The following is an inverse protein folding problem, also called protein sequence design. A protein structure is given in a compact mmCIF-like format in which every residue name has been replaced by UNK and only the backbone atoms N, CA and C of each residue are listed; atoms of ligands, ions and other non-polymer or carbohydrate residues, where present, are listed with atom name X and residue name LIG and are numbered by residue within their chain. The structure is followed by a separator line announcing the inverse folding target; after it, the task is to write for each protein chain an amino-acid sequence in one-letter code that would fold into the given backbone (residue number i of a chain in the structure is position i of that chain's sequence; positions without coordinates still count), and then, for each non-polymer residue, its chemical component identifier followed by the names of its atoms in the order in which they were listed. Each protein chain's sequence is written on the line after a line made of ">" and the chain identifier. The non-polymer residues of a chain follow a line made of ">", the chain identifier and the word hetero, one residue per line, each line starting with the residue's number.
data_IF_265845246665
#
_entry.id   IF_265845246665
#
_cell.length_a   1.000
_cell.length_b   1.000
_cell.length_c   1.000
_cell.angle_alpha   90.00
_cell.angle_beta   90.00
_cell.angle_gamma   90.00
#
_symmetry.space_group_name_H-M   'P 1'
#
loop_
_entity.id
_entity.type
_entity.pdbx_description
1 polymer ?
#
# COMPACT_ATOMS: atom_id res chain seq x y z
N UNK A 1 5.29 -64.08 -56.25
CA UNK A 1 4.12 -64.14 -55.48
C UNK A 1 4.34 -63.72 -53.66
N UNK A 2 3.58 -62.77 -53.77
CA UNK A 2 3.18 -61.72 -52.68
C UNK A 2 4.62 -61.30 -51.86
N UNK A 3 4.19 -60.24 -51.17
CA UNK A 3 3.25 -59.09 -51.49
C UNK A 3 4.33 -58.06 -51.04
N UNK A 4 3.97 -56.17 -51.47
CA UNK A 4 4.63 -55.26 -51.24
C UNK A 4 3.86 -54.91 -50.00
N UNK A 5 4.43 -54.80 -48.89
CA UNK A 5 3.89 -53.52 -47.52
C UNK A 5 4.40 -51.83 -47.47
N UNK A 6 3.65 -51.35 -47.87
CA UNK A 6 4.21 -50.08 -48.25
C UNK A 6 4.65 -49.20 -46.81
N UNK A 7 5.64 -49.04 -46.86
CA UNK A 7 6.52 -47.75 -46.01
C UNK A 7 5.82 -46.44 -46.29
N UNK A 8 4.65 -45.96 -45.00
CA UNK A 8 4.82 -45.00 -44.98
C UNK A 8 5.23 -44.05 -44.24
N UNK A 9 5.88 -42.91 -44.79
CA UNK A 9 6.32 -42.48 -44.32
C UNK A 9 5.87 -40.93 -43.43
N UNK A 10 5.99 -41.63 -42.16
CA UNK A 10 5.23 -40.09 -41.17
C UNK A 10 6.75 -39.50 -41.34
N UNK A 11 6.47 -38.29 -41.73
CA UNK A 11 6.86 -36.82 -41.77
C UNK A 11 7.57 -36.58 -40.00
N UNK A 12 8.25 -36.09 -39.71
CA UNK A 12 8.52 -35.61 -38.52
C UNK A 12 7.51 -34.46 -38.21
N UNK A 13 6.89 -34.55 -37.24
CA UNK A 13 5.80 -33.75 -37.05
C UNK A 13 6.83 -32.42 -36.43
N UNK A 14 6.60 -31.26 -36.95
CA UNK A 14 7.41 -29.92 -37.04
C UNK A 14 6.53 -29.72 -35.21
N UNK A 15 7.52 -30.04 -33.91
CA UNK A 15 7.28 -29.66 -33.11
C UNK A 15 7.76 -28.54 -33.13
N UNK A 16 6.57 -27.01 -33.33
CA UNK A 16 6.56 -25.62 -32.46
C UNK A 16 7.44 -25.77 -31.65
N UNK A 17 9.08 -25.19 -31.82
CA UNK A 17 9.91 -24.46 -30.35
C UNK A 17 9.05 -23.30 -30.25
N UNK A 18 7.93 -22.97 -29.42
CA UNK A 18 8.16 -21.96 -29.72
C UNK A 18 9.18 -21.14 -28.41
N UNK A 19 9.76 -19.99 -29.49
CA UNK A 19 10.70 -18.81 -29.04
C UNK A 19 10.26 -17.54 -27.86
N UNK A 20 10.08 -17.38 -26.49
CA UNK A 20 9.98 -16.43 -25.78
C UNK A 20 11.17 -15.66 -26.56
N UNK A 21 10.70 -14.74 -26.90
CA UNK A 21 12.04 -13.82 -26.97
C UNK A 21 11.50 -12.26 -26.03
N UNK A 22 12.18 -11.74 -25.09
CA UNK A 22 12.06 -10.60 -24.34
C UNK A 22 12.71 -9.53 -24.44
N UNK A 23 12.28 -8.12 -25.07
CA UNK A 23 12.65 -7.35 -25.32
C UNK A 23 13.07 -6.16 -24.46
N UNK A 24 14.03 -5.04 -23.37
CA UNK A 24 13.95 -4.10 -22.72
C UNK A 24 14.43 -3.22 -23.16
N UNK A 25 14.04 -2.20 -22.78
CA UNK A 25 14.96 -0.62 -23.15
C UNK A 25 15.08 0.28 -21.82
N UNK A 26 16.32 0.49 -21.35
CA UNK A 26 16.51 1.40 -20.37
C UNK A 26 17.29 2.70 -20.49
N UNK A 27 16.50 3.84 -20.60
CA UNK A 27 17.20 5.26 -20.26
C UNK A 27 17.51 5.44 -18.89
N UNK A 28 18.77 5.92 -18.91
CA UNK A 28 19.18 6.43 -18.09
C UNK A 28 20.25 7.42 -18.27
N UNK A 29 19.30 8.98 -17.32
CA UNK A 29 19.79 10.00 -17.40
C UNK A 29 21.00 10.66 -16.53
N UNK A 30 22.39 10.97 -17.30
CA UNK A 30 23.73 11.25 -16.75
C UNK A 30 23.51 12.26 -15.80
N UNK A 31 24.50 11.85 -14.70
CA UNK A 31 24.44 12.93 -13.29
C UNK A 31 23.15 12.78 -12.62
N UNK A 32 21.85 12.06 -12.46
CA UNK A 32 21.11 11.55 -11.62
C UNK A 32 21.27 10.18 -10.51
N UNK A 33 20.99 9.94 -9.62
CA UNK A 33 21.10 8.55 -8.81
C UNK A 33 19.95 8.27 -9.60
N UNK A 34 20.13 6.89 -10.02
CA UNK A 34 19.03 6.29 -10.18
C UNK A 34 17.97 5.49 -9.28
N UNK A 35 16.48 6.21 -9.30
CA UNK A 35 15.81 5.74 -8.92
C UNK A 35 15.03 4.85 -9.23
N UNK A 36 15.18 3.76 -7.99
CA UNK A 36 14.95 2.21 -7.48
C UNK A 36 13.51 2.07 -7.82
N UNK A 37 13.25 1.92 -9.27
CA UNK A 37 11.78 1.20 -9.03
C UNK A 37 11.76 -0.45 -8.77
N UNK A 38 10.64 -0.71 -8.11
CA UNK A 38 10.05 -1.64 -8.06
C UNK A 38 9.12 -2.79 -8.35
N UNK A 39 9.29 -2.40 -10.05
CA UNK A 39 8.60 -3.04 -11.49
C UNK A 39 8.25 -1.96 -12.64
N UNK A 40 7.30 -2.03 -13.56
CA UNK A 40 7.04 -1.62 -14.14
C UNK A 40 5.83 -2.04 -15.31
N UNK A 41 4.50 -1.51 -14.96
CA UNK A 41 3.92 -0.91 -13.95
C UNK A 41 4.01 -1.80 -12.68
N UNK A 42 3.89 -2.69 -12.81
CA UNK A 42 3.45 -3.67 -11.24
C UNK A 42 4.38 -4.09 -10.64
N UNK A 43 4.06 -4.19 -9.54
CA UNK A 43 4.74 -4.82 -8.23
C UNK A 43 5.50 -6.31 -8.58
N UNK A 44 6.83 -6.43 -8.51
CA UNK A 44 8.14 -7.68 -8.50
C UNK A 44 7.47 -8.01 -6.53
N UNK A 45 7.61 -9.41 -6.70
CA UNK A 45 7.45 -10.30 -5.54
C UNK A 45 9.06 -10.11 -5.02
N UNK A 46 9.07 -9.47 -3.76
CA UNK A 46 10.81 -8.93 -3.09
C UNK A 46 11.30 -7.98 -3.00
N UNK A 47 10.88 -7.15 -4.41
CA UNK A 47 11.28 -5.82 -4.63
C UNK A 47 10.69 -4.83 -2.76
N UNK A 48 11.18 -3.74 -3.19
CA UNK A 48 11.20 -2.63 -1.97
C UNK A 48 9.49 -2.19 -2.26
N UNK A 49 8.56 -2.17 -1.22
CA UNK A 49 7.07 -1.85 -1.34
C UNK A 49 7.33 -0.33 -1.02
N UNK A 50 7.83 0.89 -2.51
CA UNK A 50 7.92 1.84 -2.31
C UNK A 50 6.98 3.06 -1.53
N UNK A 51 8.03 3.95 -0.71
CA UNK A 51 6.86 4.96 0.22
C UNK A 51 7.75 6.36 0.32
N UNK A 52 7.21 7.09 0.77
CA UNK A 52 7.68 8.79 0.41
C UNK A 52 6.77 9.66 1.25
N UNK A 53 6.93 10.62 1.78
CA UNK A 53 6.61 11.57 2.59
C UNK A 53 6.03 12.87 1.77
N UNK A 54 4.67 13.16 1.89
CA UNK A 54 4.67 14.22 0.88
C UNK A 54 4.91 16.17 1.32
N UNK A 55 5.80 16.30 0.87
CA UNK A 55 6.38 17.91 1.00
C UNK A 55 5.73 19.03 -0.08
N UNK A 56 6.05 20.03 0.17
CA UNK A 56 5.20 21.39 -0.26
C UNK A 56 6.28 22.02 -0.41
N UNK A 57 6.47 22.87 -1.53
CA UNK A 57 7.26 24.12 -1.96
C UNK A 57 7.74 24.78 -1.13
N UNK A 58 8.84 25.37 -0.14
CA UNK A 58 9.12 26.23 0.74
C UNK A 58 8.74 27.64 -0.35
N UNK A 59 8.99 27.59 -1.07
CA UNK A 59 8.59 29.02 -1.70
C UNK A 59 6.91 29.73 -1.73
N UNK A 60 7.20 30.65 -0.86
CA UNK A 60 6.48 31.58 -0.36
C UNK A 60 5.60 31.57 -2.03
N UNK A 61 4.22 31.46 -1.65
CA UNK A 61 2.74 31.50 -2.73
C UNK A 61 2.76 30.13 -3.78
N UNK A 62 3.95 29.28 -3.35
CA UNK A 62 3.77 28.32 -4.41
C UNK A 62 2.62 27.16 -3.50
N UNK A 63 2.25 26.60 -4.43
CA UNK A 63 0.78 25.55 -4.38
C UNK A 63 1.37 24.07 -4.94
N UNK A 64 2.70 24.08 -4.98
CA UNK A 64 3.13 22.55 -5.69
C UNK A 64 3.45 21.50 -4.61
N UNK A 65 3.45 20.45 -4.71
CA UNK A 65 3.54 19.30 -3.66
C UNK A 65 3.95 18.00 -4.17
N UNK A 66 5.17 17.42 -3.48
CA UNK A 66 6.19 16.22 -4.48
C UNK A 66 6.16 15.14 -3.09
N UNK A 67 6.47 14.17 -3.78
CA UNK A 67 6.64 13.39 -2.83
C UNK A 67 7.99 12.99 -2.13
N UNK A 68 8.58 13.30 -1.12
CA UNK A 68 9.94 12.69 -0.67
C UNK A 68 10.29 11.31 -0.83
N UNK A 69 10.95 10.51 -1.80
CA UNK A 69 10.57 9.16 -1.66
C UNK A 69 11.59 8.44 -1.02
N UNK A 70 11.55 7.44 -0.13
CA UNK A 70 12.29 6.97 0.42
C UNK A 70 13.46 5.62 -0.47
N UNK A 71 14.26 5.77 -0.63
CA UNK A 71 15.36 5.15 -1.55
C UNK A 71 15.57 3.74 -1.65
N UNK A 72 15.36 3.52 0.24
CA UNK A 72 15.05 1.70 -0.11
C UNK A 72 13.59 1.52 0.03
N UNK A 73 12.43 1.92 -0.17
CA UNK A 73 11.10 1.68 0.12
C UNK A 73 10.85 1.66 1.65
N UNK A 74 9.40 1.11 2.36
CA UNK A 74 8.92 1.65 3.61
C UNK A 74 9.66 0.91 4.88
N UNK A 75 10.42 1.80 5.56
CA UNK A 75 11.57 0.73 6.61
C UNK A 75 10.40 0.46 7.64
N UNK A 76 10.65 -0.43 8.26
CA UNK A 76 10.06 -1.30 9.54
C UNK A 76 11.36 -1.34 10.30
N UNK A 77 11.35 -1.14 11.85
CA UNK A 77 12.34 -1.17 13.32
C UNK A 77 13.11 -2.61 12.12
N UNK A 78 14.31 -3.02 12.91
CA UNK A 78 14.99 -3.98 12.63
C UNK A 78 16.53 -4.02 13.58
N UNK A 79 16.67 -5.28 14.18
CA UNK A 79 18.05 -5.87 14.62
C UNK A 79 19.06 -5.50 13.93
N UNK A 80 20.27 -4.73 14.44
CA UNK A 80 21.61 -4.14 14.09
C UNK A 80 22.35 -6.26 14.26
N UNK A 81 23.36 -5.90 13.80
CA UNK A 81 24.33 -6.85 13.76
C UNK A 81 24.67 -7.43 14.84
N UNK A 82 24.70 -6.95 16.51
CA UNK A 82 24.27 -7.38 17.76
C UNK A 82 22.91 -7.59 18.31
N UNK A 83 21.90 -7.64 17.54
CA UNK A 83 20.71 -8.20 17.73
C UNK A 83 19.67 -7.07 18.60
N UNK A 84 20.23 -5.81 18.34
CA UNK A 84 19.98 -4.29 19.59
C UNK A 84 18.88 -3.39 18.59
N UNK A 85 18.12 -3.06 18.71
CA UNK A 85 17.63 -1.77 18.06
C UNK A 85 18.14 -0.76 17.72
N UNK A 86 18.04 -0.30 16.70
CA UNK A 86 19.05 0.85 16.41
C UNK A 86 18.37 2.08 15.27
N UNK A 87 18.27 2.94 15.32
CA UNK A 87 17.87 4.15 14.49
C UNK A 87 17.97 3.99 13.30
N UNK A 88 19.41 3.38 12.90
CA UNK A 88 20.03 3.13 11.53
C UNK A 88 19.55 1.75 11.06
N UNK A 89 19.27 0.86 12.13
CA UNK A 89 18.88 -0.64 11.48
C UNK A 89 17.49 -0.93 11.72
N UNK A 90 17.21 -0.23 9.65
CA UNK A 90 15.81 -0.60 9.59
C UNK A 90 15.57 -1.73 8.57
N UNK A 91 14.98 -2.43 8.26
CA UNK A 91 14.26 -3.38 7.20
C UNK A 91 13.43 -2.93 6.38
N UNK A 92 13.43 -2.80 4.76
CA UNK A 92 12.71 -2.31 4.08
C UNK A 92 11.79 -3.65 3.68
N UNK A 93 10.87 -3.13 3.62
CA UNK A 93 9.48 -3.93 3.22
C UNK A 93 9.37 -4.17 1.59
N UNK A 94 9.34 -6.02 1.74
CA UNK A 94 9.43 -6.58 0.39
C UNK A 94 7.70 -6.79 0.08
N UNK A 95 8.01 -6.45 -1.30
CA UNK A 95 6.56 -6.75 -1.85
C UNK A 95 6.02 -8.27 -1.92
N UNK A 96 5.11 -8.64 -1.27
CA UNK A 96 4.29 -9.76 -1.54
C UNK A 96 4.66 -10.86 -0.46
N UNK A 97 5.46 -10.23 0.28
CA UNK A 97 6.40 -10.90 1.18
C UNK A 97 6.13 -10.33 2.85
N UNK A 98 4.91 -11.66 3.77
CA UNK A 98 5.09 -11.18 4.87
C UNK A 98 6.33 -11.24 5.36
N UNK A 99 6.50 -9.91 6.71
CA UNK A 99 7.57 -10.53 7.71
C UNK A 99 7.45 -9.93 8.92
N UNK A 100 8.07 -10.57 10.19
CA UNK A 100 7.98 -9.94 10.87
C UNK A 100 9.74 -9.69 11.50
N UNK A 101 9.83 -8.58 12.04
CA UNK A 101 11.21 -8.05 12.46
C UNK A 101 10.84 -7.37 13.99
N UNK A 102 12.34 -8.17 14.93
CA UNK A 102 11.86 -7.89 15.77
C UNK A 102 13.72 -7.53 16.08
N UNK A 103 13.88 -6.61 16.97
CA UNK A 103 15.14 -6.41 17.43
C UNK A 103 14.85 -5.73 19.19
N UNK A 104 16.13 -5.89 20.05
CA UNK A 104 16.44 -5.81 21.61
C UNK A 104 16.61 -4.61 22.16
N UNK A 105 15.88 -4.19 23.41
CA UNK A 105 16.20 -3.08 23.64
C UNK A 105 16.50 -3.65 25.50
N UNK A 106 17.74 -3.46 25.49
CA UNK A 106 18.20 -3.87 26.97
C UNK A 106 18.12 -2.66 28.44
N UNK A 107 17.16 -2.74 28.70
CA UNK A 107 16.73 -2.24 30.08
C UNK A 107 17.30 -2.67 31.63
N UNK A 108 17.57 -1.85 32.30
CA UNK A 108 17.50 -1.99 33.89
C UNK A 108 16.24 -2.13 34.42
N UNK A 109 16.16 -2.43 35.78
CA UNK A 109 14.77 -2.17 36.73
C UNK A 109 14.49 -1.09 36.17
N UNK A 110 14.98 0.00 36.89
CA UNK A 110 15.04 1.42 37.09
C UNK A 110 14.46 1.77 35.32
N UNK A 111 14.98 1.34 34.33
CA UNK A 111 14.76 1.54 32.90
C UNK A 111 14.04 1.37 32.64
N UNK A 112 13.35 0.26 32.72
CA UNK A 112 12.24 -0.43 32.38
C UNK A 112 10.83 0.70 33.49
N UNK A 113 11.21 0.26 34.64
CA UNK A 113 9.73 1.30 35.50
C UNK A 113 9.89 2.70 34.90
N UNK A 114 11.30 3.57 34.65
CA UNK A 114 10.85 5.03 33.75
C UNK A 114 10.26 4.91 32.55
N UNK A 115 10.62 4.21 32.04
CA UNK A 115 10.17 4.13 30.18
C UNK A 115 8.44 3.36 30.35
N UNK A 116 8.14 2.94 31.43
CA UNK A 116 6.17 2.80 31.70
C UNK A 116 6.01 4.02 32.09
N UNK A 117 6.72 5.00 33.10
CA UNK A 117 6.12 5.99 33.61
C UNK A 117 5.66 7.13 32.83
N UNK A 118 6.36 6.85 31.71
CA UNK A 118 6.91 8.25 30.65
C UNK A 118 7.44 9.16 31.24
N UNK A 119 8.53 8.63 33.00
CA UNK A 119 9.07 9.76 33.59
C UNK A 119 10.40 9.58 33.01
N UNK A 120 11.23 10.34 32.37
CA UNK A 120 12.60 11.12 32.30
C UNK A 120 12.56 10.93 31.00
N UNK A 121 14.03 11.43 30.50
CA UNK A 121 15.04 12.04 29.33
C UNK A 121 15.67 10.94 28.93
N UNK A 122 14.85 9.80 28.63
CA UNK A 122 15.28 8.26 28.05
C UNK A 122 14.89 8.49 26.32
N UNK A 123 15.95 9.49 25.94
CA UNK A 123 15.99 9.18 24.07
C UNK A 123 16.22 7.59 24.30
N UNK A 124 15.82 7.72 22.65
CA UNK A 124 16.29 6.22 21.92
C UNK A 124 18.19 6.29 21.65
N UNK A 125 18.82 7.83 21.84
CA UNK A 125 20.19 7.70 21.02
C UNK A 125 21.13 7.47 22.69
N UNK A 126 19.93 8.67 23.70
CA UNK A 126 20.75 8.05 25.21
C UNK A 126 20.81 6.46 25.73
N UNK A 127 19.66 5.77 24.72
CA UNK A 127 19.29 4.71 25.50
C UNK A 127 20.71 3.52 24.53
N UNK A 128 21.14 3.84 23.53
CA UNK A 128 21.50 3.43 22.85
C UNK A 128 23.36 3.83 23.04
N UNK A 129 23.32 4.79 23.33
CA UNK A 129 25.30 5.24 23.44
C UNK A 129 25.55 4.34 24.95
N UNK A 130 24.49 3.99 25.91
CA UNK A 130 24.90 3.22 26.81
C UNK A 130 25.51 2.14 26.65
N UNK A 131 25.11 1.39 25.14
CA UNK A 131 25.26 -0.37 24.79
C UNK A 131 26.46 -0.47 23.96
N UNK A 132 27.33 0.19 23.62
CA UNK A 132 28.61 0.36 23.29
C UNK A 132 29.47 0.89 24.46
N UNK A 133 30.26 0.11 25.52
CA UNK A 133 30.96 0.44 26.35
C UNK A 133 32.30 1.28 25.89
N UNK A 134 32.23 2.46 26.15
CA UNK A 134 33.76 3.41 25.96
C UNK A 134 33.36 4.88 25.49
N UNK A 135 33.77 5.61 26.58
CA UNK A 135 34.17 7.12 26.90
C UNK A 135 34.73 7.50 25.42
N UNK A 136 34.38 8.71 24.92
CA UNK A 136 34.96 9.69 24.10
C UNK A 136 34.06 10.55 23.89
N UNK A 137 34.57 12.19 24.78
CA UNK A 137 33.76 12.86 25.19
C UNK A 137 33.81 13.82 23.68
N UNK A 138 34.43 13.97 22.91
CA UNK A 138 35.10 14.63 22.04
C UNK A 138 34.15 14.43 20.38
N UNK A 139 33.38 12.80 20.57
CA UNK A 139 32.38 12.09 19.77
C UNK A 139 31.37 12.83 19.41
N UNK A 140 30.64 12.94 20.87
CA UNK A 140 29.29 13.35 21.25
C UNK A 140 29.08 15.20 21.24
N UNK A 141 30.26 15.55 20.92
CA UNK A 141 29.91 17.07 20.21
C UNK A 141 30.26 16.89 18.42
N UNK A 142 30.23 15.70 17.81
CA UNK A 142 30.03 15.72 16.52
C UNK A 142 28.66 15.62 15.88
N UNK A 143 27.88 14.81 16.56
CA UNK A 143 26.17 14.26 16.47
C UNK A 143 25.59 15.06 16.90
N UNK A 144 26.12 16.51 17.83
CA UNK A 144 25.07 17.44 17.76
C UNK A 144 24.64 17.77 16.92
N UNK A 145 23.71 17.24 15.64
CA UNK A 145 22.61 18.16 14.59
C UNK A 145 21.98 17.29 14.25
N UNK A 146 20.34 17.16 14.35
CA UNK A 146 19.09 18.20 15.22
C UNK A 146 17.99 17.63 15.48
N UNK A 147 17.34 17.89 16.63
CA UNK A 147 16.00 17.45 16.36
C UNK A 147 15.99 15.90 17.39
N UNK A 148 16.09 15.87 18.83
CA UNK A 148 15.40 14.64 19.55
C UNK A 148 14.31 14.80 19.67
N UNK A 149 13.51 13.58 19.71
CA UNK A 149 12.18 13.66 20.29
C UNK A 149 11.98 12.92 21.94
N UNK A 150 11.24 14.12 22.68
CA UNK A 150 11.02 13.97 23.65
C UNK A 150 10.06 12.95 24.55
N UNK A 151 9.80 12.26 25.00
CA UNK A 151 8.78 10.67 25.43
C UNK A 151 7.82 10.99 25.19
N UNK A 152 7.65 11.48 24.17
CA UNK A 152 6.19 12.07 23.46
C UNK A 152 5.39 11.12 22.44
N UNK A 153 6.38 10.46 21.64
CA UNK A 153 6.05 9.28 20.73
C UNK A 153 6.60 7.92 21.14
N UNK A 154 5.85 6.61 20.58
CA UNK A 154 6.44 5.90 20.84
C UNK A 154 7.41 5.29 20.52
N UNK A 155 8.67 4.51 21.02
CA UNK A 155 9.81 4.06 21.22
C UNK A 155 9.61 3.22 19.01
N UNK A 156 8.99 2.64 18.56
CA UNK A 156 8.75 2.46 17.30
C UNK A 156 8.28 3.40 16.61
N UNK A 157 8.06 4.58 16.70
CA UNK A 157 7.68 5.85 16.22
C UNK A 157 9.17 6.39 15.89
N UNK A 158 10.16 6.47 17.31
CA UNK A 158 10.99 7.00 16.97
C UNK A 158 12.03 6.33 16.40
N UNK A 159 12.27 4.81 16.37
CA UNK A 159 13.24 4.07 15.73
C UNK A 159 12.71 4.31 13.90
N UNK A 160 11.39 5.25 13.12
CA UNK A 160 10.86 5.10 12.21
C UNK A 160 11.11 6.34 11.87
N UNK A 161 11.47 7.47 12.66
CA UNK A 161 12.07 9.53 12.23
C UNK A 161 10.43 9.60 12.20
N UNK A 162 9.49 9.14 13.27
CA UNK A 162 8.25 9.52 13.12
C UNK A 162 7.36 9.47 12.02
N UNK A 163 7.94 8.29 10.76
CA UNK A 163 6.96 8.53 9.28
C UNK A 163 6.02 7.57 9.47
N UNK A 164 5.08 7.10 10.42
CA UNK A 164 4.09 6.28 10.84
C UNK A 164 3.33 6.89 12.03
N UNK A 165 4.01 8.10 12.38
CA UNK A 165 3.41 8.64 13.73
C UNK A 165 2.76 10.23 13.27
N UNK A 166 1.69 10.50 13.86
CA UNK A 166 1.56 12.30 13.88
C UNK A 166 1.10 12.65 15.15
N UNK A 167 1.95 13.37 15.30
CA UNK A 167 1.87 14.22 16.83
C UNK A 167 0.75 15.07 16.79
N UNK A 168 0.19 15.33 17.99
CA UNK A 168 -0.57 16.18 18.13
C UNK A 168 -0.09 17.59 18.93
N UNK A 169 1.39 17.04 19.29
CA UNK A 169 2.38 18.37 19.98
C UNK A 169 3.28 18.95 19.37
N UNK A 170 3.61 19.79 19.59
CA UNK A 170 4.57 20.71 18.83
C UNK A 170 6.08 20.65 19.27
N UNK A 171 6.60 20.28 18.39
CA UNK A 171 8.30 19.65 18.61
C UNK A 171 8.90 18.80 17.83
N UNK A 172 8.17 17.95 16.77
CA UNK A 172 8.57 16.72 15.66
C UNK A 172 8.17 17.94 14.25
N UNK A 173 9.07 17.98 13.86
CA UNK A 173 9.17 19.08 12.43
C UNK A 173 8.29 17.86 11.17
N UNK A 174 7.05 17.35 11.91
CA UNK A 174 6.62 16.03 10.85
C UNK A 174 4.80 16.30 11.24
N UNK A 175 4.81 17.22 12.12
CA UNK A 175 3.55 17.74 11.83
C UNK A 175 3.18 18.41 10.70
N UNK A 176 2.67 17.80 9.68
CA UNK A 176 2.21 17.60 8.36
C UNK A 176 2.44 17.49 7.14
N UNK A 177 3.57 16.15 7.68
CA UNK A 177 4.08 15.80 6.61
C UNK A 177 3.08 14.14 6.48
N UNK A 178 2.88 13.10 5.41
CA UNK A 178 1.57 12.77 5.30
C UNK A 178 2.83 11.40 4.68
N UNK A 179 2.94 10.07 5.06
CA UNK A 179 3.11 8.97 4.49
C UNK A 179 2.54 8.49 3.56
N UNK A 180 2.74 7.96 2.44
CA UNK A 180 1.97 7.61 1.19
C UNK A 180 3.55 6.12 0.89
N UNK A 181 2.25 5.23 0.18
CA UNK A 181 3.12 3.80 -0.22
C UNK A 181 2.85 4.29 -1.77
N UNK A 182 3.62 3.71 -2.73
CA UNK A 182 3.23 4.26 -4.17
C UNK A 182 1.95 2.95 -4.38
N UNK A 183 0.98 3.40 -5.25
CA UNK A 183 -0.13 1.92 -5.95
C UNK A 183 0.53 1.33 -6.51
N UNK A 184 2.04 1.59 -7.77
CA UNK A 184 2.40 1.57 -8.93
C UNK A 184 3.99 1.54 -7.73
N UNK A 185 4.56 0.16 -8.79
CA UNK A 185 6.25 -0.27 -8.53
C UNK A 185 7.24 1.01 -9.78
N UNK A 186 6.47 2.07 -10.73
CA UNK A 186 6.78 2.78 -11.56
C UNK A 186 6.69 4.04 -10.77
N UNK A 187 5.92 4.46 -9.22
CA UNK A 187 5.88 5.66 -9.46
C UNK A 187 6.93 6.83 -9.27
N UNK A 188 6.84 8.11 -9.85
CA UNK A 188 7.59 8.92 -9.72
C UNK A 188 7.38 10.05 -8.94
N UNK A 189 8.47 10.57 -7.95
CA UNK A 189 7.93 11.93 -7.19
C UNK A 189 7.44 13.16 -7.44
N UNK A 190 7.85 13.26 -8.41
CA UNK A 190 6.85 14.22 -9.28
C UNK A 190 5.33 14.03 -9.25
N UNK A 191 4.75 13.12 -9.47
CA UNK A 191 3.60 12.49 -9.73
C UNK A 191 2.73 11.98 -8.55
N UNK A 192 2.37 12.51 -7.91
CA UNK A 192 1.62 12.96 -6.62
C UNK A 192 0.27 11.71 -7.29
N UNK A 193 -0.16 11.40 -7.90
CA UNK A 193 -1.52 10.33 -8.32
C UNK A 193 -0.88 9.39 -8.17
N UNK A 194 0.39 8.66 -8.46
CA UNK A 194 0.55 7.24 -7.97
C UNK A 194 0.89 7.00 -6.62
N UNK A 195 0.96 8.24 -5.81
CA UNK A 195 0.88 8.36 -4.09
C UNK A 195 -0.12 7.74 -3.60
N UNK A 196 -1.41 8.91 -4.19
CA UNK A 196 -2.32 9.16 -3.80
C UNK A 196 -4.03 8.50 -3.81
N UNK A 197 -4.51 7.94 -3.26
CA UNK A 197 -5.86 7.62 -3.76
C UNK A 197 -6.59 8.46 -4.05
N UNK A 198 -7.56 7.90 -5.84
CA UNK A 198 -8.58 8.92 -6.48
C UNK A 198 -9.36 9.39 -5.44
N UNK A 199 -10.25 10.52 -5.76
CA UNK A 199 -10.91 11.43 -4.60
C UNK A 199 -12.32 10.41 -3.85
N UNK A 200 -12.59 11.66 -2.47
CA UNK A 200 -13.77 11.34 -1.80
C UNK A 200 -14.64 10.32 -2.63
N UNK A 201 -15.21 10.33 -3.78
CA UNK A 201 -16.38 10.00 -4.18
C UNK A 201 -16.42 8.60 -4.56
N UNK A 202 -15.08 7.95 -4.43
CA UNK A 202 -15.06 6.65 -5.19
C UNK A 202 -14.03 5.74 -4.53
N UNK A 203 -14.68 5.38 -3.33
CA UNK A 203 -14.43 4.50 -2.24
C UNK A 203 -13.65 2.82 -2.65
N UNK A 204 -14.01 3.19 -3.65
CA UNK A 204 -13.93 1.38 -4.03
C UNK A 204 -12.30 0.51 -4.54
N UNK A 205 -11.47 1.68 -5.14
CA UNK A 205 -10.57 1.56 -5.76
C UNK A 205 -9.07 1.85 -4.94
N UNK A 206 -9.12 2.90 -4.21
CA UNK A 206 -8.01 3.98 -3.66
C UNK A 206 -7.91 4.27 -2.15
N UNK A 207 -6.41 3.36 -1.70
CA UNK A 207 -6.05 4.18 -0.52
C UNK A 207 -4.38 3.77 -0.10
N UNK A 208 -3.78 4.27 -1.06
CA UNK A 208 -2.37 4.39 -0.47
C UNK A 208 -2.04 5.49 0.32
N UNK A 209 -2.57 5.86 0.97
CA UNK A 209 -2.12 6.67 2.34
C UNK A 209 -1.81 5.85 3.33
N UNK A 210 -0.93 5.63 4.06
CA UNK A 210 -1.28 5.23 5.33
C UNK A 210 -0.97 6.28 6.71
N UNK A 211 -2.49 5.98 7.03
CA UNK A 211 -3.40 6.45 7.84
C UNK A 211 -1.99 6.75 8.73
N UNK A 212 -1.83 8.22 9.68
CA UNK A 212 -1.00 8.32 10.54
C UNK A 212 -1.22 7.51 12.04
N UNK A 213 -0.56 7.09 12.79
CA UNK A 213 -1.16 6.34 13.56
C UNK A 213 -0.71 7.61 14.75
N UNK A 214 -2.53 7.74 15.47
CA UNK A 214 -2.36 8.22 16.43
C UNK A 214 -1.54 8.23 17.61
N UNK A 215 -1.32 9.33 18.47
CA UNK A 215 -1.13 8.56 20.01
C UNK A 215 -1.60 7.74 20.38
N UNK A 216 -0.94 6.01 20.93
CA UNK A 216 -1.77 5.16 22.12
C UNK A 216 -3.00 5.23 22.26
N UNK A 217 -3.92 4.92 22.40
CA UNK A 217 -5.37 5.62 23.21
C UNK A 217 -4.99 4.19 24.69
N UNK A 218 -4.10 3.77 24.89
CA UNK A 218 -3.95 3.14 25.83
C UNK A 218 -2.54 3.50 26.75
N UNK A 219 -2.47 3.99 27.58
CA UNK A 219 -1.34 3.91 28.32
C UNK A 219 -0.62 2.72 28.82
N UNK A 220 0.48 3.26 29.34
CA UNK A 220 1.53 2.29 29.73
C UNK A 220 1.07 2.02 31.67
N UNK A 221 1.23 0.40 32.43
CA UNK A 221 0.86 0.44 33.65
C UNK A 221 2.09 0.56 34.07
N UNK A 222 2.53 0.42 35.12
CA UNK A 222 3.93 -0.32 35.98
C UNK A 222 2.41 -0.85 37.28
N UNK A 223 3.18 -2.02 37.03
CA UNK A 223 2.73 -3.00 38.62
C UNK A 223 4.07 -3.22 38.94
N UNK A 224 4.56 -2.73 40.11
CA UNK A 224 5.76 -2.86 40.93
C UNK A 224 6.03 -4.28 41.85
N UNK A 225 4.82 -4.44 42.04
CA UNK A 225 4.52 -5.77 42.90
C UNK A 225 5.22 -6.71 41.87
N UNK A 226 4.75 -6.90 40.51
CA UNK A 226 5.11 -7.80 39.40
C UNK A 226 6.78 -7.64 38.54
N UNK A 227 6.98 -6.26 39.46
CA UNK A 227 7.86 -5.42 37.67
C UNK A 227 7.67 -5.69 36.73
N UNK A 228 6.30 -5.35 36.50
CA UNK A 228 5.71 -5.83 34.73
C UNK A 228 5.25 -4.18 34.53
N UNK A 229 5.81 -4.11 33.48
CA UNK A 229 4.90 -2.62 32.35
C UNK A 229 3.91 -3.51 31.35
N UNK A 230 2.34 -3.35 31.40
CA UNK A 230 1.44 -3.38 30.83
C UNK A 230 1.61 -2.37 29.90
N UNK A 231 0.60 -3.05 28.50
CA UNK A 231 0.23 -1.95 27.26
C UNK A 231 1.52 -1.30 26.34
N UNK A 232 2.62 -1.84 26.71
CA UNK A 232 4.05 -1.11 25.85
C UNK A 232 3.32 -1.04 24.33
N UNK A 233 4.01 -0.11 23.52
CA UNK A 233 3.59 -0.56 22.21
C UNK A 233 5.41 -0.43 21.65
N UNK A 234 5.13 -1.75 21.41
CA UNK A 234 6.08 -2.86 21.04
C UNK A 234 6.61 -3.05 19.70
N UNK A 235 6.19 -2.41 18.76
CA UNK A 235 5.90 -2.17 17.65
C UNK A 235 4.96 -1.50 16.94
N UNK A 236 5.27 -1.54 14.92
CA UNK A 236 4.07 -1.29 14.52
C UNK A 236 3.61 -2.27 13.56
N UNK A 237 2.45 -2.80 13.30
CA UNK A 237 1.48 -3.60 12.12
C UNK A 237 1.14 -2.57 11.33
N UNK A 238 1.67 -3.60 9.89
CA UNK A 238 1.45 -2.95 8.57
C UNK A 238 0.51 -3.61 8.03
N UNK A 239 -0.41 -3.39 7.65
CA UNK A 239 -1.46 -3.97 6.78
C UNK A 239 -1.06 -3.64 5.17
N UNK A 240 -0.61 -4.58 4.21
CA UNK A 240 -0.74 -3.82 2.53
C UNK A 240 -1.54 -4.93 1.90
N UNK A 241 -2.98 -4.21 1.93
CA UNK A 241 -3.74 -5.12 0.91
C UNK A 241 -3.10 -4.85 -0.86
N UNK A 242 -3.34 -5.75 -1.33
CA UNK A 242 -3.23 -6.12 -2.92
C UNK A 242 -4.15 -6.18 -3.86
N UNK A 243 -3.65 -5.43 -4.96
CA UNK A 243 -4.83 -6.06 -6.16
C UNK A 243 -4.07 -6.67 -7.70
N UNK A 244 -5.05 -7.40 -8.49
CA UNK A 244 -3.96 -7.88 -9.50
C UNK A 244 -4.63 -6.64 -10.67
N UNK A 245 -4.27 -6.21 -11.22
CA UNK A 245 -5.47 -5.13 -12.38
C UNK A 245 -4.46 -5.40 -13.85
N UNK A 246 -5.79 -5.66 -14.66
CA UNK A 246 -5.17 -5.66 -16.28
C UNK A 246 -6.03 -6.72 -16.64
N UNK A 247 -5.23 -7.52 -18.07
CA UNK A 247 -5.60 -8.66 -18.37
C UNK A 247 -5.84 -10.14 -17.96
N UNK A 248 -6.50 -10.86 -17.89
CA UNK A 248 -6.31 -12.25 -17.25
C UNK A 248 -5.05 -12.64 -17.85
N UNK A 249 -4.69 -12.69 -18.63
CA UNK A 249 -3.28 -13.36 -18.90
C UNK A 249 -2.06 -12.46 -18.41
N UNK A 250 -2.76 -11.32 -18.11
CA UNK A 250 -0.83 -10.42 -18.04
C UNK A 250 -1.59 -9.54 -16.52
N UNK A 251 -2.27 -10.06 -15.41
CA UNK A 251 -2.52 -9.23 -14.27
C UNK A 251 -1.13 -8.22 -13.77
N UNK A 252 -1.11 -7.05 -13.21
CA UNK A 252 -0.19 -6.55 -12.56
C UNK A 252 -0.52 -6.24 -11.40
N UNK A 253 0.36 -6.38 -10.08
CA UNK A 253 0.06 -6.43 -8.61
C UNK A 253 0.59 -5.06 -8.82
N UNK A 254 -0.47 -4.35 -8.05
CA UNK A 254 -0.51 -3.19 -7.22
C UNK A 254 -1.31 -3.36 -5.50
N UNK A 255 -0.43 -1.76 -5.15
CA UNK A 255 -0.87 -1.69 -3.82
C UNK A 255 -2.60 -1.40 -3.37
N UNK A 256 -3.41 -1.96 -2.97
CA UNK A 256 -4.74 -1.46 -3.32
C UNK A 256 -4.77 -0.29 -1.90
N UNK A 257 -4.52 -1.03 -0.62
CA UNK A 257 -4.42 0.17 0.47
C UNK A 257 -3.47 -0.51 1.68
N UNK A 258 -3.22 0.66 2.23
CA UNK A 258 -2.53 0.35 3.34
C UNK A 258 -3.00 0.62 4.76
N UNK A 259 -2.72 -0.25 6.11
CA UNK A 259 -3.75 0.52 7.55
C UNK A 259 -2.12 -0.20 8.09
N UNK A 260 -2.26 0.97 9.27
CA UNK A 260 -1.16 0.88 10.05
C UNK A 260 -1.92 0.49 11.62
N UNK A 261 -1.34 -0.21 12.19
CA UNK A 261 -1.92 -0.47 14.03
C UNK A 261 -0.51 -0.53 14.84
N UNK A 262 -0.71 -0.21 16.36
CA UNK A 262 0.22 -0.50 17.26
C UNK A 262 -0.07 -1.75 17.04
N UNK A 263 0.95 -2.41 17.80
CA UNK A 263 1.37 -3.95 18.76
C UNK A 263 1.79 -3.33 19.80
N UNK A 264 0.52 -4.00 20.78
CA UNK A 264 1.16 -4.03 22.45
C UNK A 264 1.91 -5.12 22.89
N UNK A 265 2.18 -5.15 24.46
CA UNK A 265 3.04 -6.24 24.89
C UNK A 265 3.11 -5.87 26.39
N UNK A 266 3.12 -6.81 26.90
CA UNK A 266 3.75 -6.86 28.65
C UNK A 266 5.45 -7.05 28.86
N UNK A 267 6.00 -6.34 29.70
CA UNK A 267 7.54 -6.23 29.81
C UNK A 267 7.56 -6.93 31.14
N UNK A 268 8.26 -7.97 31.87
CA UNK A 268 8.32 -8.41 32.87
C UNK A 268 9.80 -8.32 33.44
N UNK A 269 10.35 -7.85 33.91
CA UNK A 269 11.75 -7.75 34.21
C UNK A 269 11.88 -9.14 35.02
N UNK A 270 12.68 -10.50 34.70
CA UNK A 270 12.30 -11.62 34.62
C UNK A 270 13.32 -12.27 35.40
N UNK A 271 14.07 -12.05 36.56
CA UNK A 271 15.12 -12.42 37.01
C UNK A 271 14.99 -11.51 38.32
N UNK A 272 13.77 -12.60 39.06
CA UNK A 272 13.74 -11.56 40.68
C UNK A 272 15.05 -11.22 41.71
N UNK A 273 16.24 -11.99 41.26
CA UNK A 273 17.08 -12.43 42.00
C UNK A 273 18.58 -11.44 41.60
N UNK A 274 18.44 -11.16 40.52
CA UNK A 274 19.13 -10.06 39.31
C UNK A 274 18.86 -8.53 40.48
N UNK A 275 20.47 -8.29 40.83
CA UNK A 275 20.49 -6.79 40.84
C UNK A 275 20.12 -5.78 39.78
N UNK A 276 18.99 -4.84 40.22
CA UNK A 276 18.08 -4.24 39.72
C UNK A 276 18.63 -3.09 38.34
N UNK A 277 20.45 -3.34 38.79
CA UNK A 277 21.21 -2.42 37.90
C UNK A 277 21.55 -3.65 36.36
N UNK A 278 21.42 -4.64 36.86
CA UNK A 278 21.43 -5.83 35.43
C UNK A 278 20.11 -5.48 34.18
N UNK A 279 21.14 -5.38 32.69
CA UNK A 279 20.04 -4.95 32.07
C UNK A 279 19.75 -6.12 31.42
N UNK A 280 18.06 -6.42 30.86
CA UNK A 280 17.56 -7.48 30.46
C UNK A 280 16.95 -7.05 29.26
N UNK A 281 17.09 -8.02 27.97
CA UNK A 281 16.66 -7.17 26.45
C UNK A 281 15.06 -7.56 26.24
N UNK A 282 14.43 -6.34 26.21
CA UNK A 282 13.11 -6.62 26.08
C UNK A 282 12.59 -6.05 24.70
N UNK A 283 12.05 -7.26 23.52
CA UNK A 283 11.82 -7.14 22.84
C UNK A 283 11.17 -6.69 22.11
N UNK A 284 11.33 -5.70 20.86
CA UNK A 284 10.10 -4.78 19.96
C UNK A 284 10.22 -5.84 18.85
N UNK A 285 9.02 -5.69 18.39
CA UNK A 285 8.25 -6.33 17.82
C UNK A 285 7.84 -5.59 16.48
N UNK A 286 7.86 -5.46 15.09
CA UNK A 286 7.19 -5.32 13.91
C UNK A 286 6.39 -6.08 12.95
N UNK A 287 5.40 -5.99 12.44
CA UNK A 287 4.52 -7.25 11.60
C UNK A 287 4.27 -6.54 10.36
N UNK A 288 4.72 -7.15 9.30
CA UNK A 288 4.05 -6.74 7.98
C UNK A 288 3.58 -7.69 7.54
N UNK A 289 2.02 -7.46 7.30
CA UNK A 289 0.90 -8.76 6.77
C UNK A 289 0.30 -8.03 5.25
N UNK A 290 0.61 -9.16 4.02
CA UNK A 290 0.29 -8.45 2.81
C UNK A 290 -1.28 -9.32 2.81
N UNK A 291 -2.02 -8.93 2.14
CA UNK A 291 -3.49 -9.42 2.03
C UNK A 291 -3.67 -9.05 0.26
N UNK A 292 -4.27 -10.08 -0.12
CA UNK A 292 -4.55 -9.84 -2.08
C UNK A 292 -5.98 -10.23 -1.51
N UNK A 293 -6.55 -9.33 -2.53
CA UNK A 293 -8.07 -8.71 -2.58
C UNK A 293 -8.76 -9.77 -3.16
N UNK A 294 -9.67 -10.07 -3.02
CA UNK A 294 -10.84 -11.24 -3.98
C UNK A 294 -11.46 -10.73 -4.83
N UNK A 295 -10.44 -10.92 -6.10
CA UNK A 295 -11.09 -10.46 -7.49
C UNK A 295 -12.42 -10.56 -8.28
N UNK A 296 -13.67 -10.19 -8.54
CA UNK A 296 -14.70 -10.25 -9.32
C UNK A 296 -14.31 -11.09 -10.34
N UNK A 297 -15.08 -11.92 -10.87
CA UNK A 297 -14.83 -12.65 -11.70
C UNK A 297 -14.63 -11.75 -12.89
N UNK A 298 -13.64 -12.20 -13.81
CA UNK A 298 -13.26 -11.81 -15.57
C UNK A 298 -14.34 -11.49 -15.78
N UNK A 299 -15.04 -10.20 -15.89
CA UNK A 299 -16.12 -9.66 -16.88
C UNK A 299 -15.69 -10.07 -18.40
N UNK A 300 -16.02 -10.56 -19.03
CA UNK A 300 -15.87 -10.94 -21.02
C UNK A 300 -16.24 -9.74 -21.31
N UNK A 301 -15.69 -8.75 -21.96
CA UNK A 301 -16.02 -7.74 -23.11
C UNK A 301 -16.35 -8.51 -24.48
N UNK A 302 -17.57 -8.93 -24.11
CA UNK A 302 -17.51 -9.23 -25.18
C UNK A 302 -18.17 -8.34 -26.55
N UNK A 303 -17.20 -8.03 -27.46
CA UNK A 303 -16.76 -6.84 -28.39
C UNK A 303 -18.60 -6.82 -29.57
N UNK A 304 -18.80 -5.63 -29.30
CA UNK A 304 -20.09 -5.64 -30.73
C UNK A 304 -20.28 -6.34 -31.57
N UNK A 305 -20.94 -7.19 -31.80
CA UNK A 305 -20.81 -7.77 -33.50
C UNK A 305 -20.65 -6.80 -34.59
N UNK A 306 -19.51 -7.13 -35.18
CA UNK A 306 -19.42 -5.98 -36.39
C UNK A 306 -20.42 -6.09 -37.17
N UNK A 307 -20.62 -4.69 -37.69
CA UNK A 307 -22.07 -4.65 -38.96
C UNK A 307 -21.76 -5.14 -39.77
N UNK A 308 -23.24 -6.73 -39.92
CA UNK A 308 -22.81 -8.28 -40.74
C UNK A 308 -23.23 -7.05 -42.05
N UNK A 309 -24.15 -5.82 -42.33
CA UNK A 309 -24.28 -5.21 -43.28
C UNK A 309 -23.27 -4.54 -43.52
N UNK A 310 -22.62 -4.12 -44.90
CA UNK A 310 -22.56 -2.90 -45.33
C UNK A 310 -23.40 -1.80 -45.61
N UNK A 311 -23.31 -0.52 -45.04
CA UNK A 311 -23.92 0.67 -45.40
C UNK A 311 -24.56 0.98 -46.30
N UNK A 312 -25.43 0.20 -46.75
CA UNK A 312 -25.88 0.54 -48.13
C UNK A 312 -26.43 1.97 -48.15
N UNK A 313 -25.85 2.74 -49.94
CA UNK A 313 -26.50 4.41 -49.85
C UNK A 313 -27.85 4.56 -49.83
N UNK A 314 -28.54 5.19 -49.90
CA UNK A 314 -29.76 5.33 -49.42
C UNK A 314 -30.25 5.16 -51.11
N UNK A 315 -29.29 5.40 -52.12
CA UNK A 315 -30.45 5.06 -53.44
C UNK A 315 -29.65 3.55 -54.06
N UNK A 316 -29.10 2.55 -53.07
CA UNK A 316 -28.92 1.12 -53.70
C UNK A 316 -30.20 0.60 -54.70
N UNK A 317 -31.11 0.87 -54.36
CA UNK A 317 -32.43 0.18 -55.26
C UNK A 317 -33.37 1.29 -55.88
N UNK A 318 -32.38 2.11 -56.20
CA UNK A 318 -33.14 3.35 -57.41
C UNK A 318 -32.98 2.90 -59.12
N UNK A 319 -33.92 2.32 -60.07
CA UNK A 319 -35.00 2.85 -59.78
C UNK A 319 -35.78 1.32 -59.42
N UNK A 320 -35.87 0.30 -58.84
CA UNK A 320 -36.53 -1.08 -59.08
C UNK A 320 -37.90 -0.61 -57.95
N UNK A 321 -38.85 0.61 -58.96
CA UNK A 321 -39.83 0.26 -58.18
C UNK A 321 -40.81 -0.44 -59.02
N UNK A 322 -41.26 -1.47 -58.74
CA UNK A 322 -42.57 -1.33 -59.30
C UNK A 322 -43.81 -0.82 -59.34
N UNK A 323 -44.19 -0.49 -60.47
CA UNK A 323 -45.73 0.92 -60.20
C UNK A 323 -46.56 0.20 -59.42
N UNK A 324 -46.76 0.46 -58.31
CA UNK A 324 -48.48 0.14 -57.76
C UNK A 324 -48.69 1.75 -57.05
N UNK A 325 -49.63 2.04 -57.78
CA UNK A 325 -49.98 3.47 -57.73
C UNK A 325 -50.75 4.34 -56.68
N UNK A 326 -50.36 6.01 -56.46
CA UNK A 326 -51.08 6.46 -55.07
C UNK A 326 -52.34 6.31 -54.73
N UNK A 327 -52.86 5.81 -53.60
CA UNK A 327 -54.15 6.22 -52.44
C UNK A 327 -53.65 6.61 -51.24
N UNK A 328 -53.97 7.84 -51.18
CA UNK A 328 -54.87 8.24 -49.63
C UNK A 328 -54.39 8.20 -48.45
N UNK A 329 -54.22 9.50 -47.87
CA UNK A 329 -53.98 9.55 -46.37
C UNK A 329 -55.11 9.68 -45.60
N UNK A 330 -55.13 8.83 -44.68
CA UNK A 330 -55.77 8.94 -43.37
C UNK A 330 -55.57 8.04 -41.99
N UNK A 331 -55.01 8.99 -41.12
CA UNK A 331 -55.48 8.23 -39.46
C UNK A 331 -54.41 7.25 -38.69
N UNK A 332 -53.25 7.84 -38.22
CA UNK A 332 -53.00 6.79 -37.09
C UNK A 332 -52.42 7.52 -36.17
N UNK A 333 -53.32 8.65 -35.00
CA UNK A 333 -52.83 9.16 -34.08
C UNK A 333 -53.46 8.79 -32.85
N UNK A 334 -54.37 7.64 -32.96
CA UNK A 334 -54.87 7.07 -31.62
C UNK A 334 -54.08 6.43 -30.63
N UNK A 335 -53.40 5.69 -31.44
CA UNK A 335 -52.37 4.71 -31.03
C UNK A 335 -51.27 5.25 -29.77
N UNK A 336 -51.36 6.12 -29.28
CA UNK A 336 -49.89 6.52 -28.39
C UNK A 336 -50.83 7.19 -26.97
N UNK A 337 -51.83 7.62 -27.27
CA UNK A 337 -52.92 8.17 -26.05
C UNK A 337 -53.03 7.01 -25.40
N UNK A 338 -53.49 5.34 -25.62
CA UNK A 338 -53.91 4.51 -25.50
C UNK A 338 -52.25 4.43 -25.05
N UNK A 339 -50.72 4.22 -25.04
CA UNK A 339 -49.53 3.75 -24.75
C UNK A 339 -49.61 4.57 -23.01
N UNK A 340 -50.10 5.68 -23.24
CA UNK A 340 -49.54 6.87 -22.03
C UNK A 340 -50.18 6.26 -21.06
N UNK A 341 -51.81 6.21 -21.32
CA UNK A 341 -52.50 5.64 -20.03
C UNK A 341 -52.36 4.29 -19.53
N UNK A 342 -51.82 3.33 -20.48
CA UNK A 342 -51.20 2.37 -19.57
C UNK A 342 -50.04 2.07 -18.60
N UNK A 343 -49.29 3.38 -18.89
CA UNK A 343 -48.12 3.35 -18.36
C UNK A 343 -48.21 3.87 -16.92
N UNK A 344 -49.21 4.79 -16.65
CA UNK A 344 -49.23 5.67 -15.48
C UNK A 344 -50.21 4.24 -14.91
N UNK A 345 -51.22 3.71 -15.09
CA UNK A 345 -51.98 2.69 -14.08
C UNK A 345 -50.97 1.95 -13.59
N UNK A 346 -49.92 1.35 -14.40
CA UNK A 346 -49.09 0.59 -13.54
C UNK A 346 -48.05 1.19 -12.75
N UNK A 347 -47.73 2.41 -12.79
CA UNK A 347 -46.97 3.08 -12.24
C UNK A 347 -47.64 3.49 -10.89
N UNK A 348 -48.83 3.72 -10.92
CA UNK A 348 -49.55 4.11 -9.59
C UNK A 348 -49.96 2.51 -8.67
N UNK A 349 -50.22 1.31 -9.58
CA UNK A 349 -50.25 0.27 -8.71
C UNK A 349 -48.79 -0.06 -8.19
N UNK A 350 -47.76 -0.26 -8.11
CA UNK A 350 -46.19 -0.65 -7.71
C UNK A 350 -46.01 0.51 -6.46
N UNK A 351 -46.39 1.44 -6.41
CA UNK A 351 -46.33 2.24 -5.32
C UNK A 351 -46.59 1.98 -3.97
N UNK A 352 -47.74 1.45 -3.94
CA UNK A 352 -49.03 1.00 -2.56
C UNK A 352 -48.05 -0.17 -1.64
N UNK A 353 -47.25 -1.01 -2.47
CA UNK A 353 -46.70 -2.34 -1.55
C UNK A 353 -45.41 -2.29 -1.08
N UNK A 354 -44.75 -1.41 -0.28
CA UNK A 354 -43.49 -1.21 0.37
C UNK A 354 -43.46 -0.39 1.64
N UNK A 355 -44.35 -1.26 2.57
CA UNK A 355 -44.77 -0.97 3.80
C UNK A 355 -44.84 -2.45 4.89
N UNK A 356 -43.85 -2.45 5.77
CA UNK A 356 -43.54 -3.71 7.00
C UNK A 356 -42.78 -4.98 6.57
N UNK A 357 -40.96 -4.47 6.78
CA UNK A 357 -40.18 -4.95 7.81
C UNK A 357 -38.98 -4.38 7.73
#
# INVERSE_FOLDING_TARGET
>A
AAAAGAAGTAAPAAVARSLRQKFSVAFQQAGQTAVRRSGAPGYQVGAPLLAGVTLRDPTVGSSKTAVDQLVGGLPVPAAGSDGRCGVNNKSPVRFGMSQSTGCAVPLTLTGLEAFCKGTGTFTVNAFMYALGGGENPAFAAAMADNDAPASTPPLPAQLMDGLLYAPATAGLTHAGKTTVVAGWADASRLNLADWTSCAAADAADCATVAPALAAPAVSMVWTAATRTCDNVPVGVGVEVLTARVGTRDNPQARVARVATSWRFASWTYADPFAPGDVRQDFMLESTVRFVEVDQAAAQGVTPQPPPVFPSLPADFFYPFLSSASVGGRAAASVAWWVALAAASVAACATTRGANEF
#
